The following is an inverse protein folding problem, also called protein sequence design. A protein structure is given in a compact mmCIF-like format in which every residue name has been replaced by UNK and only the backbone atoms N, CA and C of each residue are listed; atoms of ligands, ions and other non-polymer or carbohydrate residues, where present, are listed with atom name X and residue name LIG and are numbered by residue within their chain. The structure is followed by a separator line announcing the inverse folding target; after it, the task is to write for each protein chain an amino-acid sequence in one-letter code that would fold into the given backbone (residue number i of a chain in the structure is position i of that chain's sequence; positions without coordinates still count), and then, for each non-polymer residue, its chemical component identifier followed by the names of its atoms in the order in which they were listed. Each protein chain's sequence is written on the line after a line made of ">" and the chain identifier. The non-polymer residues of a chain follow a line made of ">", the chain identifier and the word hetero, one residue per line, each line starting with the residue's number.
data_IF_514174521290
#
_entry.id   IF_514174521290
#
_cell.length_a   1.000
_cell.length_b   1.000
_cell.length_c   1.000
_cell.angle_alpha   90.00
_cell.angle_beta   90.00
_cell.angle_gamma   90.00
#
_symmetry.space_group_name_H-M   'P 1'
#
loop_
_entity.id
_entity.type
_entity.pdbx_description
1 polymer ?
#
# COMPACT_ATOMS: atom_id res chain seq x y z
N UNK A 1 -3.36 15.05 -25.62
CA UNK A 1 -3.07 13.82 -24.75
C UNK A 1 -1.98 13.93 -23.00
N UNK A 2 -0.64 14.66 -23.96
CA UNK A 2 -0.07 15.13 -22.73
C UNK A 2 -0.26 15.76 -21.24
N UNK A 3 -1.04 16.89 -22.03
CA UNK A 3 -1.19 17.99 -21.04
C UNK A 3 -2.49 17.54 -19.95
N UNK A 4 -3.03 16.04 -20.37
CA UNK A 4 -4.46 16.16 -19.43
C UNK A 4 -3.82 15.14 -18.46
N UNK A 5 -2.40 14.34 -19.03
CA UNK A 5 -2.21 13.67 -17.96
C UNK A 5 -0.77 14.17 -16.92
N UNK A 6 -0.42 15.39 -16.84
CA UNK A 6 0.12 16.77 -16.47
C UNK A 6 -1.18 17.06 -15.61
N UNK A 7 -1.88 17.39 -15.84
CA UNK A 7 -2.95 17.81 -15.03
C UNK A 7 -3.63 16.90 -13.85
N UNK A 8 -3.58 15.15 -14.38
CA UNK A 8 -3.89 14.32 -13.06
C UNK A 8 -2.76 14.31 -12.55
N UNK A 9 -1.56 13.93 -12.87
CA UNK A 9 -0.44 13.93 -11.92
C UNK A 9 -0.52 14.99 -11.03
N UNK A 10 -0.39 16.41 -11.30
CA UNK A 10 -0.52 17.54 -10.21
C UNK A 10 -1.72 17.20 -9.52
N UNK A 11 -2.80 17.15 -9.98
CA UNK A 11 -3.82 16.67 -9.29
C UNK A 11 -4.05 15.32 -7.90
N UNK A 12 -3.11 14.26 -8.38
CA UNK A 12 -2.94 13.36 -7.74
C UNK A 12 -1.44 13.82 -6.58
N UNK A 13 -0.87 14.65 -6.62
CA UNK A 13 0.32 14.85 -5.81
C UNK A 13 -0.53 15.73 -5.13
N UNK A 14 -1.31 16.57 -5.54
CA UNK A 14 -1.96 17.72 -4.02
C UNK A 14 -2.97 17.19 -3.37
N UNK A 15 -3.28 15.96 -3.76
CA UNK A 15 -4.39 15.30 -3.08
C UNK A 15 -3.28 14.72 -1.99
N UNK A 16 -2.50 13.97 -2.01
CA UNK A 16 -1.53 13.36 -1.69
C UNK A 16 -0.40 13.99 -0.65
N UNK A 17 -0.30 14.87 -1.18
CA UNK A 17 0.51 16.05 0.31
C UNK A 17 -0.47 16.19 1.25
N UNK A 18 -1.42 16.77 1.16
CA UNK A 18 -2.74 17.22 1.64
C UNK A 18 -2.86 15.80 2.90
N UNK A 19 -2.68 14.72 2.02
CA UNK A 19 -3.08 13.63 3.24
C UNK A 19 -2.06 13.03 4.18
N UNK A 20 -0.81 12.96 2.88
CA UNK A 20 0.98 12.78 4.41
C UNK A 20 0.91 13.83 4.99
N UNK A 21 0.82 15.33 5.02
CA UNK A 21 0.30 16.33 5.70
C UNK A 21 -0.49 16.02 6.77
N UNK A 22 -1.87 15.66 6.60
CA UNK A 22 -2.48 15.29 7.95
C UNK A 22 -1.88 13.75 8.47
N UNK A 23 -1.92 13.03 7.74
CA UNK A 23 -1.34 11.59 8.34
C UNK A 23 0.22 11.94 9.63
N UNK A 24 1.10 12.98 9.25
CA UNK A 24 2.15 13.14 9.65
C UNK A 24 1.70 14.16 11.27
N UNK A 25 0.94 14.57 10.73
CA UNK A 25 0.27 15.58 11.97
C UNK A 25 -0.28 14.82 12.72
N UNK A 26 -0.99 13.90 13.26
CA UNK A 26 -1.24 12.82 14.07
C UNK A 26 0.04 11.82 14.39
N UNK A 27 0.94 12.46 15.10
CA UNK A 27 2.32 11.93 14.99
C UNK A 27 1.79 10.17 15.77
N UNK A 28 1.06 10.26 16.78
CA UNK A 28 1.08 8.99 17.52
C UNK A 28 0.00 8.27 16.40
N UNK A 29 -1.06 8.68 15.97
CA UNK A 29 -1.10 7.26 14.37
C UNK A 29 -0.51 6.77 13.98
N UNK A 30 0.21 7.99 13.09
CA UNK A 30 0.94 7.67 12.32
C UNK A 30 2.16 6.50 13.05
N UNK A 31 2.95 6.87 13.88
CA UNK A 31 3.68 5.62 14.24
C UNK A 31 3.38 4.52 14.67
N UNK A 32 1.75 4.05 15.36
CA UNK A 32 1.00 3.32 15.82
C UNK A 32 1.17 2.01 14.55
N UNK A 33 0.23 3.42 13.30
CA UNK A 33 0.10 2.31 11.89
C UNK A 33 1.31 1.84 11.70
N UNK A 34 2.62 2.76 11.63
CA UNK A 34 4.07 2.21 11.42
C UNK A 34 4.17 0.96 11.97
N UNK A 35 4.04 0.91 13.10
CA UNK A 35 4.38 -0.48 13.77
C UNK A 35 3.51 -1.52 14.04
N UNK A 36 2.25 -1.11 13.72
CA UNK A 36 1.66 -2.41 13.12
C UNK A 36 1.53 -3.15 12.27
N UNK A 37 1.96 -1.88 11.04
CA UNK A 37 2.52 -2.34 9.89
C UNK A 37 3.32 -3.06 9.45
N UNK A 38 4.81 -3.20 10.08
CA UNK A 38 6.17 -3.90 10.52
C UNK A 38 5.79 -5.17 11.23
N UNK A 39 4.71 -5.01 12.33
CA UNK A 39 4.69 -6.21 13.03
C UNK A 39 4.14 -7.11 11.86
N UNK A 40 3.13 -6.73 11.11
CA UNK A 40 2.15 -7.59 10.23
C UNK A 40 2.87 -8.28 9.00
N UNK A 41 4.27 -7.60 8.96
CA UNK A 41 5.16 -7.74 7.31
C UNK A 41 6.06 -9.02 7.97
N UNK A 42 6.69 -8.81 9.46
CA UNK A 42 7.30 -9.53 10.75
C UNK A 42 6.36 -11.16 10.47
N UNK A 43 5.12 -11.24 10.68
CA UNK A 43 4.11 -12.14 11.22
C UNK A 43 4.06 -12.97 9.64
N UNK A 44 4.34 -12.17 8.39
CA UNK A 44 4.12 -12.87 7.52
C UNK A 44 5.13 -13.61 6.70
N UNK A 45 6.59 -13.08 7.31
CA UNK A 45 8.09 -13.82 7.05
C UNK A 45 7.90 -15.03 8.02
N UNK A 46 7.60 -14.46 9.48
CA UNK A 46 7.48 -15.95 10.48
C UNK A 46 6.94 -17.06 9.81
N UNK A 47 5.50 -16.88 9.13
CA UNK A 47 3.96 -17.43 9.18
C UNK A 47 4.93 -18.55 7.89
N UNK A 48 5.75 -17.80 6.83
CA UNK A 48 5.88 -18.10 5.63
C UNK A 48 7.28 -18.87 5.95
N UNK A 49 8.07 -18.75 6.86
CA UNK A 49 9.39 -19.65 7.26
C UNK A 49 8.73 -20.78 7.98
N UNK A 50 7.62 -20.26 8.56
CA UNK A 50 6.90 -22.23 9.17
C UNK A 50 6.61 -22.86 8.59
N UNK A 51 5.81 -22.74 7.73
CA UNK A 51 5.29 -23.10 6.60
C UNK A 51 6.38 -23.53 5.43
N UNK A 52 7.67 -22.77 5.06
CA UNK A 52 9.05 -23.79 4.04
C UNK A 52 9.80 -24.83 5.04
N UNK A 53 10.04 -24.45 5.91
CA UNK A 53 10.53 -25.30 7.36
C UNK A 53 9.48 -27.01 7.40
N UNK A 54 8.20 -27.08 7.48
CA UNK A 54 6.91 -27.83 7.48
C UNK A 54 6.77 -28.97 6.56
N UNK A 55 7.06 -28.02 5.38
CA UNK A 55 6.59 -28.46 3.83
C UNK A 55 7.47 -28.43 2.94
N UNK A 56 7.74 -29.33 2.08
CA UNK A 56 8.57 -29.39 0.91
C UNK A 56 7.83 -28.89 -0.58
N UNK A 57 8.59 -28.26 -1.45
CA UNK A 57 7.96 -27.80 -2.26
C UNK A 57 9.18 -28.23 -3.83
N UNK A 58 8.14 -29.60 -4.06
CA UNK A 58 8.84 -29.94 -5.38
C UNK A 58 9.09 -28.81 -6.51
N UNK A 59 10.45 -28.48 -7.34
CA UNK A 59 10.48 -27.91 -7.99
C UNK A 59 10.77 -26.39 -7.19
N UNK A 60 10.93 -26.42 -6.25
CA UNK A 60 10.57 -24.81 -5.92
C UNK A 60 12.29 -24.56 -5.16
N UNK A 61 13.01 -23.69 -5.12
CA UNK A 61 14.71 -23.95 -3.88
C UNK A 61 13.84 -23.06 -2.82
N UNK A 62 14.54 -23.27 -1.41
CA UNK A 62 14.16 -21.98 -0.44
C UNK A 62 14.63 -20.27 -1.13
N UNK A 63 15.52 -19.77 -1.88
CA UNK A 63 15.39 -19.12 -1.84
C UNK A 63 14.51 -18.33 -2.74
N UNK A 64 13.79 -18.85 -3.93
CA UNK A 64 12.87 -19.22 -4.79
C UNK A 64 11.75 -18.68 -4.37
N UNK A 65 11.32 -19.52 -2.96
CA UNK A 65 10.24 -19.02 -2.32
C UNK A 65 10.26 -17.88 -1.42
N UNK A 66 11.34 -17.36 -1.09
CA UNK A 66 11.83 -15.96 -0.31
C UNK A 66 11.49 -14.78 -1.45
N UNK A 67 12.06 -15.00 -2.36
CA UNK A 67 11.68 -13.82 -3.72
C UNK A 67 10.74 -14.31 -4.09
N UNK A 68 9.63 -15.25 -4.33
CA UNK A 68 8.09 -15.00 -3.88
C UNK A 68 7.05 -14.18 -3.29
N UNK A 69 7.60 -14.73 -1.69
CA UNK A 69 7.28 -13.99 -0.76
C UNK A 69 7.28 -12.39 -0.73
N UNK A 70 8.56 -12.28 -0.93
CA UNK A 70 8.71 -10.37 -0.85
C UNK A 70 8.16 -9.49 -2.68
N UNK A 71 8.30 -10.43 -3.47
CA UNK A 71 7.45 -9.67 -4.75
C UNK A 71 5.84 -9.69 -4.79
N UNK A 72 5.39 -10.30 -3.75
CA UNK A 72 3.92 -10.76 -3.21
C UNK A 72 3.65 -9.30 -2.15
N UNK A 73 4.89 -8.94 -1.42
CA UNK A 73 4.43 -8.34 -0.20
C UNK A 73 4.31 -7.12 -0.69
N UNK A 74 5.90 -6.77 -1.91
CA UNK A 74 5.70 -5.53 -2.64
C UNK A 74 4.26 -5.33 -3.52
N UNK A 75 3.39 -6.05 -4.32
CA UNK A 75 2.67 -6.00 -5.28
C UNK A 75 1.71 -5.44 -4.17
N UNK A 76 1.14 -6.51 -3.06
CA UNK A 76 0.17 -6.57 -2.14
C UNK A 76 0.23 -4.94 -1.37
N UNK A 77 1.55 -4.33 -0.99
CA UNK A 77 1.43 -3.23 -0.26
C UNK A 77 1.54 -1.93 -0.97
N UNK A 78 1.80 -2.35 -2.32
CA UNK A 78 1.68 -0.96 -3.37
C UNK A 78 0.14 -1.30 -3.51
N UNK A 79 -0.75 -2.18 -4.09
CA UNK A 79 -1.91 -2.14 -4.28
C UNK A 79 -2.69 -1.23 -2.88
N UNK A 80 -2.10 -1.05 -1.89
CA UNK A 80 -2.61 -0.98 -0.70
C UNK A 80 -2.39 0.39 -0.48
N UNK A 81 -1.32 0.98 -0.79
CA UNK A 81 -1.02 1.96 -0.67
C UNK A 81 -1.71 2.94 -1.42
N UNK A 82 -2.03 3.05 -3.03
CA UNK A 82 -2.80 3.12 -4.20
C UNK A 82 -4.60 2.95 -3.61
N UNK A 83 -4.68 2.19 -3.82
CA UNK A 83 -5.94 1.59 -3.79
C UNK A 83 -6.74 1.64 -2.23
N UNK A 84 -6.71 1.00 -1.35
CA UNK A 84 -6.92 0.48 -0.30
C UNK A 84 -8.04 1.67 0.66
N UNK A 85 -7.72 2.72 0.61
CA UNK A 85 -7.79 3.76 1.64
C UNK A 85 -9.65 4.32 0.61
N UNK A 86 -9.29 4.07 -0.61
CA UNK A 86 -10.48 4.83 -2.04
C UNK A 86 -11.50 3.88 -1.74
N UNK A 87 -10.74 2.21 -1.99
CA UNK A 87 -12.03 0.97 -2.09
C UNK A 87 -12.53 0.84 -0.97
N UNK A 88 -12.18 0.73 0.67
CA UNK A 88 -12.53 0.62 1.76
C UNK A 88 -13.50 2.44 2.65
N UNK A 89 -13.38 3.58 1.67
CA UNK A 89 -14.23 4.79 2.12
C UNK A 89 -15.41 5.22 1.09
N UNK A 90 -15.06 4.76 -0.06
CA UNK A 90 -16.20 4.68 -0.94
C UNK A 90 -17.01 4.37 -0.97
N UNK A 91 -17.38 2.94 -0.39
CA UNK A 91 -19.06 2.41 -0.13
C UNK A 91 -19.54 2.85 0.86
N UNK A 92 -18.81 2.87 2.32
CA UNK A 92 -18.96 4.48 3.51
C UNK A 92 -19.88 5.22 2.83
N UNK A 93 -19.09 6.26 2.46
CA UNK A 93 -19.74 7.21 2.05
C UNK A 93 -21.13 7.34 0.98
N UNK A 94 -21.04 6.50 0.65
CA UNK A 94 -22.26 5.60 -0.46
C UNK A 94 -23.29 5.99 0.61
N UNK A 95 -23.01 5.01 1.44
CA UNK A 95 -23.82 4.49 2.72
C UNK A 95 -24.36 5.78 3.68
N UNK A 96 -23.74 6.29 3.82
CA UNK A 96 -24.01 7.21 4.98
C UNK A 96 -24.43 9.18 3.95
N UNK A 97 -24.99 8.60 2.37
CA UNK A 97 -24.59 9.91 1.95
C UNK A 97 -24.24 11.11 1.75
N UNK A 98 -22.31 11.00 2.82
CA UNK A 98 -21.40 12.07 2.44
C UNK A 98 -20.90 12.17 1.23
N UNK A 99 -21.12 11.21 0.12
CA UNK A 99 -20.05 10.76 -1.27
C UNK A 99 -20.59 12.16 -2.51
N UNK A 100 -21.84 12.92 -1.84
CA UNK A 100 -22.27 14.10 -2.70
C UNK A 100 -21.24 15.16 -2.26
N UNK A 101 -20.53 15.27 -1.04
CA UNK A 101 -19.74 16.40 -1.25
C UNK A 101 -18.49 15.49 -1.79
N UNK A 102 -18.23 14.52 -2.13
CA UNK A 102 -16.90 14.32 -3.65
C UNK A 102 -17.48 14.47 -4.58
N UNK A 103 -18.69 14.19 -4.88
CA UNK A 103 -19.64 14.64 -6.25
C UNK A 103 -19.30 16.54 -6.69
N UNK A 104 -19.60 17.21 -5.72
CA UNK A 104 -19.43 18.65 -5.68
C UNK A 104 -17.63 19.29 -6.12
N UNK A 105 -16.87 18.55 -5.84
CA UNK A 105 -15.89 19.11 -6.06
C UNK A 105 -15.12 19.22 -7.69
N UNK A 106 -14.96 20.47 -8.22
CA UNK A 106 -14.32 20.45 -9.64
C UNK A 106 -13.48 19.64 -10.29
N UNK A 107 -13.57 18.27 -9.84
CA UNK A 107 -12.77 17.30 -10.62
C UNK A 107 -13.51 15.89 -10.53
N UNK A 108 -13.08 14.79 -11.40
CA UNK A 108 -13.55 13.43 -11.44
C UNK A 108 -13.41 13.09 -9.89
N UNK A 109 -14.51 13.17 -10.18
CA UNK A 109 -15.29 12.05 -8.44
C UNK A 109 -14.39 11.24 -8.68
N UNK A 110 -14.34 9.95 -9.75
CA UNK A 110 -13.77 8.69 -9.75
C UNK A 110 -12.47 8.53 -9.91
N UNK A 111 -11.27 9.50 -10.69
CA UNK A 111 -10.32 9.68 -10.04
C UNK A 111 -9.80 9.69 -8.21
N UNK A 112 -10.53 11.17 -7.86
CA UNK A 112 -10.27 11.42 -6.53
C UNK A 112 -11.19 10.19 -5.48
N UNK A 113 -12.02 9.60 -5.77
CA UNK A 113 -12.81 8.49 -5.17
C UNK A 113 -11.60 7.25 -4.87
N UNK A 114 -10.63 6.49 -6.36
CA UNK A 114 -10.05 5.47 -5.88
C UNK A 114 -8.31 6.44 -5.46
N UNK A 115 -7.99 7.61 -5.80
CA UNK A 115 -6.50 7.86 -5.66
C UNK A 115 -6.53 8.60 -4.18
N UNK A 116 -7.33 8.48 -3.48
CA UNK A 116 -7.76 9.52 -2.06
C UNK A 116 -6.83 9.17 -0.64
N UNK A 117 -5.92 9.45 -0.57
CA UNK A 117 -4.53 9.44 0.39
C UNK A 117 -4.14 8.27 0.83
N UNK A 118 -3.42 8.04 -0.14
CA UNK A 118 -2.41 7.07 -0.07
C UNK A 118 -1.50 6.80 1.41
N UNK A 119 -1.68 5.77 1.96
CA UNK A 119 -1.10 5.39 3.09
C UNK A 119 0.74 5.36 3.33
N UNK A 120 0.80 6.25 3.93
CA UNK A 120 2.24 6.49 3.87
C UNK A 120 2.69 4.91 4.71
N UNK A 121 2.35 4.66 5.76
CA UNK A 121 2.88 3.16 6.21
C UNK A 121 2.96 1.75 5.37
N UNK A 122 1.83 1.86 4.37
CA UNK A 122 1.86 0.89 3.42
C UNK A 122 2.86 1.13 2.53
N UNK A 123 3.28 1.94 1.74
CA UNK A 123 4.22 2.39 1.20
C UNK A 123 6.15 2.13 1.50
N UNK A 124 6.10 2.53 2.94
CA UNK A 124 7.02 1.89 3.89
C UNK A 124 7.19 0.33 3.91
N UNK A 125 6.19 -0.75 4.20
CA UNK A 125 6.21 -1.73 3.81
C UNK A 125 6.31 -2.58 2.49
N UNK A 126 5.86 -1.93 1.81
CA UNK A 126 6.14 -2.20 0.44
C UNK A 126 8.31 -1.55 -0.05
N UNK A 127 8.80 -1.06 0.89
CA UNK A 127 10.07 -0.76 0.22
C UNK A 127 10.85 -1.38 1.29
N UNK A 128 10.64 -1.99 2.76
CA UNK A 128 11.22 -3.10 3.25
C UNK A 128 10.52 -4.72 2.30
N UNK A 129 9.99 -4.18 1.66
CA UNK A 129 9.86 -5.70 0.76
C UNK A 129 10.92 -5.70 -0.14
N UNK A 130 11.11 -4.82 -0.80
CA UNK A 130 11.83 -4.32 -1.70
C UNK A 130 13.20 -4.50 -1.23
N UNK A 131 13.74 -4.04 -0.41
CA UNK A 131 14.97 -4.13 0.58
C UNK A 131 15.21 -5.70 0.66
N UNK A 132 14.00 -6.40 1.76
CA UNK A 132 14.20 -7.88 1.63
C UNK A 132 14.19 -8.67 0.29
N UNK A 133 13.70 -8.43 -0.62
CA UNK A 133 13.84 -9.08 -2.14
C UNK A 133 15.46 -8.99 -3.11
N UNK A 134 16.06 -7.79 -2.41
CA UNK A 134 17.46 -7.42 -3.05
C UNK A 134 18.57 -8.57 -1.98
N UNK A 135 18.22 -8.68 -0.79
CA UNK A 135 19.02 -9.34 0.36
C UNK A 135 18.65 -10.67 -0.13
N UNK A 136 17.49 -11.26 -0.60
CA UNK A 136 17.14 -12.65 -1.24
C UNK A 136 18.41 -12.80 -1.98
N UNK A 137 17.89 -12.31 -3.21
CA UNK A 137 18.65 -12.00 -5.03
C UNK A 137 19.77 -12.05 -4.71
N UNK A 138 20.81 -11.57 -3.38
CA UNK A 138 22.22 -11.50 -3.43
C UNK A 138 22.60 -12.42 -2.61
N UNK A 139 22.06 -13.38 -1.49
CA UNK A 139 22.04 -14.44 -0.91
C UNK A 139 21.71 -15.59 -1.82
N UNK A 140 21.21 -15.49 -2.80
CA UNK A 140 20.72 -17.08 -3.50
C UNK A 140 21.79 -16.78 -4.44
#
# INVERSE_FOLDING_TARGET
>A
MLIQFKKYLRLFWAVQSAGIAKDIQLRGNFTMTLIGSLCYFYLHLISFKLIISRFRFPGWETGQLWILLFTFEIFTYLAFFFFWRGLQHTPKEIGTGTFDVLLSKPFSSRFLAFFRNCSLHNLASAIFGAIYLVFALVQY
#
